data_IF_829910000727
#
_entry.id   IF_829910000727
#
_cell.length_a   1.000
_cell.length_b   1.000
_cell.length_c   1.000
_cell.angle_alpha   90.00
_cell.angle_beta   90.00
_cell.angle_gamma   90.00
#
_symmetry.space_group_name_H-M   'P 1'
#
loop_
_entity.id
_entity.type
_entity.pdbx_description
1 polymer ?
#
# COMPACT_ATOMS: atom_id res chain seq x y z
N UNK A 1 7.33 -0.06 28.02
CA UNK A 1 6.59 1.70 27.90
C UNK A 1 6.61 1.38 26.54
N UNK A 2 5.43 1.70 25.62
CA UNK A 2 5.00 1.87 24.27
C UNK A 2 5.49 2.88 23.91
N UNK A 3 6.74 3.48 22.86
CA UNK A 3 6.84 4.96 22.54
C UNK A 3 5.17 5.26 22.29
N UNK A 4 5.05 6.68 22.62
CA UNK A 4 4.08 7.56 22.02
C UNK A 4 3.83 7.17 20.34
N UNK A 5 2.72 7.27 19.63
CA UNK A 5 2.56 7.05 18.21
C UNK A 5 3.08 8.52 17.71
N UNK A 6 3.87 8.36 16.01
CA UNK A 6 4.63 9.85 16.01
C UNK A 6 3.34 10.47 15.42
N UNK A 7 3.42 11.66 15.54
CA UNK A 7 2.80 12.25 14.55
C UNK A 7 2.78 12.37 13.31
N UNK A 8 1.27 11.93 12.01
CA UNK A 8 1.36 11.83 11.71
C UNK A 8 1.65 12.72 10.48
N UNK A 9 1.43 14.01 10.28
CA UNK A 9 1.91 15.06 9.95
C UNK A 9 3.70 15.23 9.59
N UNK A 10 4.10 14.50 10.70
CA UNK A 10 6.05 14.61 11.03
C UNK A 10 6.54 13.88 9.92
N UNK A 11 5.26 12.61 10.23
CA UNK A 11 5.53 11.10 9.11
C UNK A 11 5.61 11.73 7.38
N UNK A 12 4.29 12.41 7.18
CA UNK A 12 3.72 12.93 6.03
C UNK A 12 5.06 13.48 5.50
N UNK A 13 5.59 14.44 6.01
CA UNK A 13 6.29 15.44 5.67
C UNK A 13 7.92 15.00 5.14
N UNK A 14 8.14 14.29 6.34
CA UNK A 14 9.55 13.34 6.19
C UNK A 14 9.50 12.18 5.10
N UNK A 15 8.04 11.50 4.50
CA UNK A 15 8.09 10.81 2.97
C UNK A 15 8.11 11.49 2.28
N UNK A 16 7.30 12.40 1.96
CA UNK A 16 7.56 13.78 0.86
C UNK A 16 8.72 14.37 0.96
N UNK A 17 9.32 14.71 1.85
CA UNK A 17 10.70 14.93 1.70
C UNK A 17 11.64 13.86 0.78
N UNK A 18 11.19 12.63 0.87
CA UNK A 18 12.00 11.62 0.16
C UNK A 18 11.65 11.38 -1.25
N UNK A 19 10.58 12.35 -1.11
CA UNK A 19 10.04 12.18 -2.61
C UNK A 19 9.07 11.21 -3.55
N UNK A 20 8.08 10.90 -1.79
CA UNK A 20 7.19 9.69 -1.89
C UNK A 20 5.82 10.52 -1.71
N UNK A 21 4.83 10.19 -2.77
CA UNK A 21 3.67 11.20 -3.14
C UNK A 21 2.89 10.23 -1.82
N UNK A 22 2.46 11.23 -0.76
CA UNK A 22 1.82 10.96 0.47
C UNK A 22 0.10 11.08 0.29
N UNK A 23 -0.61 10.65 0.95
CA UNK A 23 -2.41 11.04 0.97
C UNK A 23 -2.83 10.31 2.16
N UNK A 24 -3.82 11.21 2.85
CA UNK A 24 -4.54 10.74 4.26
C UNK A 24 -5.24 9.84 3.66
N UNK A 25 -5.42 8.62 5.02
CA UNK A 25 -5.77 7.64 5.86
C UNK A 25 -7.26 7.85 6.83
N UNK A 26 -8.46 7.23 5.93
CA UNK A 26 -9.19 7.21 7.62
C UNK A 26 -8.93 7.46 8.54
N UNK A 27 -8.80 7.24 9.91
CA UNK A 27 -8.33 7.59 11.11
C UNK A 27 -8.59 6.28 12.09
N UNK A 28 -7.58 5.24 11.99
CA UNK A 28 -7.27 3.87 12.36
C UNK A 28 -7.67 2.62 11.49
N UNK A 29 -8.12 3.16 10.03
CA UNK A 29 -8.12 2.40 8.69
C UNK A 29 -7.28 2.56 7.59
N UNK A 30 -6.95 1.12 7.05
CA UNK A 30 -6.17 1.17 5.83
C UNK A 30 -7.09 1.27 3.80
N UNK A 31 -7.44 2.56 4.71
CA UNK A 31 -7.92 3.07 3.12
C UNK A 31 -8.36 4.68 3.47
N UNK A 32 -8.19 5.56 1.97
CA UNK A 32 -8.15 6.64 1.91
C UNK A 32 -9.53 6.95 2.57
N UNK A 33 -9.05 8.59 3.41
CA UNK A 33 -10.43 9.37 3.56
C UNK A 33 -11.61 9.58 2.57
N UNK A 34 -12.65 9.83 2.88
CA UNK A 34 -13.65 10.00 1.67
C UNK A 34 -13.48 11.48 1.27
N UNK A 35 -13.80 11.06 0.07
CA UNK A 35 -14.03 12.36 -0.90
C UNK A 35 -15.26 12.99 -0.63
N UNK A 36 -15.84 14.34 -1.50
CA UNK A 36 -16.31 15.02 -1.09
C UNK A 36 -17.74 14.38 -2.08
N UNK A 37 -18.83 14.77 -1.81
CA UNK A 37 -20.22 14.11 -2.41
C UNK A 37 -20.19 14.55 -3.82
N UNK A 38 -19.32 15.26 -4.49
CA UNK A 38 -19.47 15.59 -5.81
C UNK A 38 -18.40 14.39 -7.19
N UNK A 39 -17.58 13.99 -6.12
CA UNK A 39 -16.46 13.38 -6.26
C UNK A 39 -16.60 11.85 -6.62
N UNK A 40 -17.90 11.15 -6.16
CA UNK A 40 -18.18 9.66 -6.27
C UNK A 40 -19.54 9.45 -7.03
N UNK A 41 -19.43 8.47 -8.04
CA UNK A 41 -20.24 7.93 -9.06
C UNK A 41 -21.81 7.27 -8.84
N UNK A 42 -21.26 7.08 -7.13
CA UNK A 42 -22.32 6.48 -6.69
C UNK A 42 -22.25 5.10 -6.79
N UNK A 43 -23.22 3.89 -6.83
CA UNK A 43 -23.31 3.11 -7.81
C UNK A 43 -24.50 2.49 -8.74
N UNK A 44 -24.49 1.35 -9.33
CA UNK A 44 -25.59 1.34 -10.55
C UNK A 44 -26.61 0.99 -9.72
N UNK A 45 -26.99 0.72 -8.29
CA UNK A 45 -28.46 0.88 -8.06
C UNK A 45 -28.76 2.28 -7.21
N UNK A 46 -27.45 2.93 -6.97
CA UNK A 46 -27.81 4.16 -6.31
C UNK A 46 -26.74 5.47 -7.05
N UNK A 47 -27.68 5.60 -7.67
CA UNK A 47 -26.17 6.77 -8.64
C UNK A 47 -26.46 7.91 -7.70
N UNK A 48 -25.08 9.20 -7.81
CA UNK A 48 -25.13 10.21 -7.13
C UNK A 48 -25.86 11.14 -7.79
N UNK A 49 -26.60 11.98 -7.68
CA UNK A 49 -27.04 12.99 -8.72
C UNK A 49 -26.44 14.16 -8.49
N UNK A 50 -25.01 14.11 -7.73
CA UNK A 50 -24.27 15.59 -7.17
C UNK A 50 -23.16 15.34 -7.70
N UNK A 51 -23.20 14.08 -8.40
CA UNK A 51 -21.75 13.91 -8.85
C UNK A 51 -21.62 14.73 -10.34
N UNK A 52 -20.18 15.04 -10.45
CA UNK A 52 -19.74 16.03 -11.40
C UNK A 52 -18.64 14.51 -11.71
N UNK A 53 -18.69 14.46 -13.59
CA UNK A 53 -17.86 13.78 -13.68
C UNK A 53 -16.54 14.41 -14.22
N UNK A 54 -15.14 13.94 -13.76
CA UNK A 54 -14.03 14.32 -14.22
C UNK A 54 -13.02 13.55 -13.58
N UNK A 55 -11.70 13.79 -14.36
CA UNK A 55 -10.42 12.69 -13.78
C UNK A 55 -10.09 13.38 -12.49
N UNK A 56 -9.67 12.09 -11.41
CA UNK A 56 -9.45 11.96 -10.11
C UNK A 56 -8.06 12.49 -9.76
N UNK A 57 -7.35 12.60 -11.04
CA UNK A 57 -5.48 13.44 -10.92
C UNK A 57 -5.78 14.74 -10.70
N UNK A 58 -6.73 15.45 -11.79
CA UNK A 58 -6.96 16.78 -11.84
C UNK A 58 -8.35 17.08 -11.02
N UNK A 59 -8.42 16.82 -10.11
CA UNK A 59 -9.79 16.85 -9.53
C UNK A 59 -9.86 18.34 -8.89
N UNK A 60 -10.57 19.04 -8.95
CA UNK A 60 -11.02 20.84 -8.69
C UNK A 60 -10.44 20.85 -7.27
N UNK A 61 -11.10 20.07 -6.43
CA UNK A 61 -11.06 19.97 -5.07
C UNK A 61 -9.37 19.91 -4.34
N UNK A 62 -8.42 19.73 -5.40
CA UNK A 62 -7.13 19.25 -4.84
C UNK A 62 -6.62 21.03 -4.29
N UNK A 63 -7.13 22.13 -5.39
CA UNK A 63 -6.68 23.14 -5.31
C UNK A 63 -7.38 24.23 -4.15
N UNK A 64 -8.80 23.69 -3.59
CA UNK A 64 -9.17 23.76 -2.04
C UNK A 64 -9.04 23.19 -1.70
N UNK A 65 -7.69 22.18 -1.35
CA UNK A 65 -6.96 21.81 0.13
C UNK A 65 -7.59 20.79 0.34
N UNK A 66 -8.31 19.35 -0.36
CA UNK A 66 -8.97 18.60 -0.03
C UNK A 66 -8.54 17.32 -0.81
N UNK A 67 -8.23 16.31 -0.22
CA UNK A 67 -7.59 14.83 -0.65
C UNK A 67 -8.84 13.70 -1.21
N UNK A 68 -9.48 14.36 -2.25
CA UNK A 68 -10.60 13.87 -3.00
C UNK A 68 -9.88 13.20 -3.83
N UNK A 69 -10.52 11.94 -4.01
CA UNK A 69 -9.61 10.27 -5.06
C UNK A 69 -9.11 9.94 -4.06
N UNK A 70 -8.08 10.29 -2.81
CA UNK A 70 -7.22 9.23 -2.14
C UNK A 70 -5.81 9.99 -2.46
N UNK A 71 -5.94 8.18 -3.51
CA UNK A 71 -4.28 7.90 -4.27
C UNK A 71 -4.36 8.88 -5.16
N UNK A 72 -5.08 9.13 -6.04
CA UNK A 72 -5.27 9.79 -6.69
C UNK A 72 -4.56 11.44 -6.59
N UNK A 73 -4.84 11.71 -5.43
CA UNK A 73 -4.39 12.87 -4.78
C UNK A 73 -2.84 13.12 -3.92
N UNK A 74 -2.58 12.00 -4.08
CA UNK A 74 -1.42 11.93 -3.58
C UNK A 74 0.23 13.26 -4.07
N UNK A 75 0.85 13.43 -2.94
CA UNK A 75 1.35 14.51 -3.44
C UNK A 75 2.69 14.41 -2.54
N UNK A 76 3.71 15.57 -3.08
CA UNK A 76 4.78 15.84 -2.37
C UNK A 76 4.61 17.42 -1.84
N UNK A 77 4.04 17.76 -2.52
CA UNK A 77 3.82 19.06 -1.72
C UNK A 77 3.91 19.73 -0.05
N UNK A 78 4.46 20.22 0.47
CA UNK A 78 4.51 20.45 1.90
C UNK A 78 3.37 20.78 2.21
N UNK A 79 2.62 22.00 1.58
CA UNK A 79 1.50 23.10 1.70
C UNK A 79 0.60 22.28 1.92
N UNK A 80 0.31 21.65 0.67
CA UNK A 80 -1.04 20.49 0.64
C UNK A 80 -1.12 19.48 1.77
N UNK A 81 0.05 18.81 2.33
CA UNK A 81 0.21 18.05 3.79
C UNK A 81 -0.08 18.95 4.46
N UNK A 82 0.35 20.05 5.01
CA UNK A 82 0.19 20.46 6.28
C UNK A 82 -1.36 21.32 6.35
N UNK A 83 -1.88 21.66 5.15
CA UNK A 83 -3.68 21.69 5.52
C UNK A 83 -4.27 20.27 5.34
N UNK A 84 -3.99 18.81 4.67
CA UNK A 84 -4.87 18.41 4.89
C UNK A 84 -4.67 17.75 6.47
N UNK A 85 -3.44 17.64 7.38
CA UNK A 85 -3.10 17.11 8.72
C UNK A 85 -3.69 18.44 9.45
N UNK A 86 -3.93 19.76 9.34
CA UNK A 86 -4.68 20.71 9.83
C UNK A 86 -5.97 20.50 10.16
N UNK A 87 -6.71 19.85 9.24
CA UNK A 87 -8.18 19.88 8.96
C UNK A 87 -8.62 18.52 9.53
N UNK A 88 -7.48 17.07 9.56
CA UNK A 88 -7.56 15.96 9.76
C UNK A 88 -6.40 15.38 10.52
N UNK A 89 -6.49 16.19 11.85
CA UNK A 89 -4.82 15.77 12.88
C UNK A 89 -4.97 14.30 13.06
N UNK A 90 -5.88 12.89 13.10
CA UNK A 90 -6.38 11.98 13.17
C UNK A 90 -6.12 10.90 12.17
N UNK A 91 -5.96 11.67 10.90
CA UNK A 91 -5.93 11.07 9.52
C UNK A 91 -4.35 9.99 9.68
N UNK A 92 -4.32 8.75 9.53
CA UNK A 92 -3.15 8.10 9.09
C UNK A 92 -2.24 8.42 7.88
N UNK A 93 -1.37 7.79 7.36
CA UNK A 93 -0.49 8.44 6.13
C UNK A 93 -0.28 6.91 5.45
N UNK A 94 -0.86 7.54 4.16
CA UNK A 94 -0.65 6.71 3.10
C UNK A 94 0.27 7.31 1.81
N UNK A 95 0.86 6.34 1.36
CA UNK A 95 1.95 6.35 0.13
C UNK A 95 1.31 5.64 -1.19
N UNK A 96 1.46 6.68 -2.21
CA UNK A 96 1.01 6.29 -3.53
C UNK A 96 2.40 5.31 -3.85
N UNK A 97 2.16 3.84 -4.40
CA UNK A 97 3.45 3.67 -4.79
C UNK A 97 4.61 3.59 -6.23
N UNK A 98 3.13 4.21 -7.25
CA UNK A 98 3.15 4.53 -8.34
C UNK A 98 3.67 5.21 -9.01
N UNK A 99 3.60 7.09 -8.57
CA UNK A 99 3.90 7.98 -8.63
C UNK A 99 4.89 8.35 -7.70
N UNK A 100 5.40 7.49 -6.63
CA UNK A 100 6.73 7.46 -5.51
C UNK A 100 8.21 6.65 -6.59
N UNK A 101 7.30 5.67 -7.48
CA UNK A 101 8.63 4.72 -8.06
C UNK A 101 8.93 3.58 -7.00
N UNK A 102 8.13 3.26 -6.87
CA UNK A 102 7.91 2.14 -5.67
C UNK A 102 7.09 0.99 -6.37
N UNK A 103 7.68 -0.34 -5.79
CA UNK A 103 7.42 -1.17 -5.64
C UNK A 103 7.00 -2.02 -4.03
N UNK A 104 6.01 -2.60 -3.35
CA UNK A 104 5.79 -2.49 -1.84
C UNK A 104 5.41 -3.97 -2.20
N UNK A 105 6.01 -5.10 -1.58
CA UNK A 105 6.23 -6.20 -0.91
C UNK A 105 5.01 -6.80 0.03
N UNK A 106 3.97 -6.70 -0.46
CA UNK A 106 3.34 -7.02 0.77
C UNK A 106 2.83 -8.00 1.46
N UNK A 107 3.58 -8.45 2.56
CA UNK A 107 3.64 -9.99 3.44
C UNK A 107 2.47 -10.39 4.42
N UNK A 108 1.30 -10.48 3.73
CA UNK A 108 0.60 -10.77 4.83
C UNK A 108 0.29 -11.97 5.86
N UNK A 109 -0.24 -12.08 7.26
CA UNK A 109 0.19 -13.32 8.15
C UNK A 109 -0.95 -13.57 8.25
N UNK A 110 -2.25 -13.72 7.53
CA UNK A 110 -3.36 -13.73 7.44
C UNK A 110 -3.43 -15.35 7.20
N UNK A 111 -3.47 -15.88 7.92
CA UNK A 111 -2.94 -17.33 8.25
C UNK A 111 -4.15 -18.18 7.66
N UNK A 112 -3.79 -19.38 7.11
CA UNK A 112 -5.35 -20.29 6.51
C UNK A 112 -4.60 -21.93 5.99
N UNK A 113 -5.30 -22.48 5.11
CA UNK A 113 -4.64 -23.77 4.61
C UNK A 113 -4.27 -23.45 3.31
N UNK A 114 -3.35 -23.80 3.28
CA UNK A 114 -2.32 -22.83 1.73
C UNK A 114 -2.98 -24.25 0.85
N UNK A 115 -3.16 -23.53 -0.73
CA UNK A 115 -3.74 -24.09 -1.79
C UNK A 115 -2.27 -25.20 -1.71
N UNK A 116 -3.33 -26.52 -2.14
CA UNK A 116 -2.63 -27.46 -2.59
C UNK A 116 -2.08 -27.30 -3.76
N UNK A 117 -2.22 -26.32 -4.66
CA UNK A 117 -1.96 -26.66 -6.09
C UNK A 117 -0.62 -25.56 -6.43
N UNK A 118 0.73 -26.20 -6.36
CA UNK A 118 1.74 -25.02 -6.45
C UNK A 118 1.69 -23.74 -7.32
N UNK A 119 1.09 -24.19 -8.61
CA UNK A 119 0.78 -22.72 -9.28
C UNK A 119 -0.25 -21.81 -8.76
N UNK A 120 -0.77 -22.17 -7.52
CA UNK A 120 -1.67 -21.31 -6.93
C UNK A 120 -0.95 -20.45 -5.75
N UNK A 121 0.37 -21.24 -5.17
CA UNK A 121 0.97 -20.87 -4.45
C UNK A 121 1.78 -19.90 -4.60
N UNK A 122 2.31 -20.20 -5.64
CA UNK A 122 3.71 -19.36 -5.92
C UNK A 122 3.52 -19.48 -7.44
N UNK A 123 2.41 -18.85 -8.58
CA UNK A 123 2.24 -19.36 -9.64
C UNK A 123 3.74 -18.81 -10.33
N UNK A 124 4.23 -19.89 -11.36
CA UNK A 124 5.20 -19.98 -12.55
C UNK A 124 6.53 -19.69 -11.74
N UNK A 125 6.09 -20.70 -10.37
CA UNK A 125 7.73 -20.64 -9.85
C UNK A 125 7.90 -22.07 -9.43
N UNK A 126 8.99 -22.86 -10.15
CA UNK A 126 9.20 -24.17 -9.91
C UNK A 126 9.57 -24.49 -8.05
N UNK A 127 8.80 -25.07 -7.84
CA UNK A 127 8.68 -25.59 -6.39
C UNK A 127 9.83 -26.40 -5.61
N UNK A 128 10.56 -26.63 -4.80
CA UNK A 128 11.02 -28.07 -4.07
C UNK A 128 9.55 -29.12 -4.21
N UNK A 129 10.95 -30.01 -4.55
CA UNK A 129 9.62 -31.56 -4.55
C UNK A 129 8.68 -31.68 -3.28
N UNK A 130 10.14 -31.22 -2.33
CA UNK A 130 10.18 -32.21 -0.86
C UNK A 130 9.63 -31.25 0.40
N UNK A 131 8.56 -30.31 -0.35
CA UNK A 131 7.93 -28.98 0.61
C UNK A 131 7.33 -30.22 2.07
N UNK A 132 7.23 -29.82 3.36
CA UNK A 132 7.22 -30.81 4.15
C UNK A 132 5.34 -30.27 4.44
N UNK A 133 4.69 -31.46 4.63
CA UNK A 133 3.25 -31.16 4.58
C UNK A 133 3.21 -29.99 5.83
N UNK A 134 2.05 -28.75 6.09
CA UNK A 134 1.89 -27.76 6.96
C UNK A 134 3.18 -27.11 7.53
N UNK A 135 3.73 -27.14 6.82
CA UNK A 135 5.25 -25.88 6.43
C UNK A 135 5.24 -24.75 6.07
N UNK A 136 4.22 -24.59 5.56
CA UNK A 136 3.59 -23.19 4.63
C UNK A 136 2.50 -22.92 5.68
N UNK A 137 2.13 -21.68 6.22
CA UNK A 137 1.15 -20.97 7.27
C UNK A 137 0.81 -20.02 7.09
N UNK A 138 1.79 -19.03 6.59
CA UNK A 138 1.25 -17.79 6.31
C UNK A 138 1.79 -17.36 5.16
N UNK A 139 1.97 -15.99 4.67
CA UNK A 139 2.89 -15.22 3.82
C UNK A 139 3.83 -15.25 4.27
N UNK A 140 4.74 -15.11 4.83
CA UNK A 140 6.14 -15.30 5.79
C UNK A 140 6.24 -16.70 4.96
N UNK A 141 6.00 -18.01 5.17
CA UNK A 141 6.36 -19.00 4.84
C UNK A 141 7.03 -19.04 3.33
N UNK A 142 5.32 -18.51 2.66
CA UNK A 142 5.64 -18.42 0.81
C UNK A 142 6.70 -17.54 0.69
N UNK A 143 7.35 -16.52 1.17
CA UNK A 143 7.96 -15.78 0.83
C UNK A 143 9.63 -16.49 1.12
N UNK A 144 9.19 -16.89 2.38
CA UNK A 144 10.63 -17.77 2.59
C UNK A 144 11.12 -18.64 1.16
N UNK A 145 9.51 -19.84 0.77
CA UNK A 145 10.15 -20.57 0.53
C UNK A 145 10.36 -20.08 -1.28
N UNK A 146 9.38 -18.65 -1.44
CA UNK A 146 9.92 -17.88 -3.07
C UNK A 146 11.62 -17.93 -2.49
N UNK A 147 12.14 -17.79 -1.90
CA UNK A 147 13.56 -17.08 -1.18
C UNK A 147 14.17 -18.67 -1.71
N UNK A 148 14.03 -19.49 -1.03
CA UNK A 148 14.63 -20.98 -1.50
C UNK A 148 14.61 -21.36 -2.94
N UNK A 149 13.51 -21.51 -3.64
CA UNK A 149 13.76 -21.68 -4.92
C UNK A 149 14.00 -20.25 -5.75
N UNK A 150 14.30 -19.76 -5.06
CA UNK A 150 15.10 -18.73 -6.44
C UNK A 150 16.77 -18.27 -5.74
N UNK A 151 16.68 -19.47 -5.00
CA UNK A 151 18.37 -18.70 -4.13
C UNK A 151 18.65 -17.76 -4.02
N UNK A 152 17.64 -17.02 -3.42
CA UNK A 152 18.20 -15.54 -3.06
C UNK A 152 17.96 -15.04 -1.59
N UNK A 153 18.53 -13.70 -1.19
CA UNK A 153 18.57 -13.50 0.21
C UNK A 153 16.94 -13.12 1.26
N UNK A 154 16.75 -13.30 1.84
CA UNK A 154 15.59 -12.35 2.86
C UNK A 154 15.65 -11.00 2.31
N UNK A 155 14.42 -10.33 1.95
CA UNK A 155 14.10 -9.01 1.78
C UNK A 155 14.22 -8.31 3.07
N UNK A 156 15.40 -7.56 2.87
CA UNK A 156 15.81 -6.47 4.26
C UNK A 156 17.05 -7.04 4.86
N UNK A 157 17.56 -8.49 4.40
CA UNK A 157 18.58 -8.89 5.30
C UNK A 157 19.77 -8.12 4.48
N UNK A 158 19.47 -8.48 3.33
CA UNK A 158 20.42 -8.07 1.96
C UNK A 158 20.13 -7.86 0.26
N UNK A 159 19.86 -6.30 0.42
CA UNK A 159 20.20 -5.27 0.61
C UNK A 159 18.89 -4.74 1.63
N UNK A 160 19.16 -4.14 2.79
CA UNK A 160 18.75 -3.44 3.62
C UNK A 160 17.64 -2.76 2.88
N UNK A 161 16.39 -2.99 3.36
CA UNK A 161 14.71 -1.43 2.81
C UNK A 161 14.70 -1.11 4.32
N UNK A 162 13.56 -0.43 3.66
CA UNK A 162 12.50 0.44 4.49
C UNK A 162 11.45 -0.99 4.51
N UNK A 163 11.40 -1.24 5.81
CA UNK A 163 10.45 -2.49 6.39
C UNK A 163 9.63 -1.95 7.13
N UNK A 164 8.06 -2.15 7.06
CA UNK A 164 7.27 -1.61 8.05
C UNK A 164 6.56 -2.85 8.27
N UNK A 165 6.18 -2.72 9.40
CA UNK A 165 5.06 -3.55 10.33
C UNK A 165 3.96 -3.34 9.91
N UNK A 166 2.68 -4.21 9.39
CA UNK A 166 1.37 -3.92 9.50
C UNK A 166 0.60 -4.29 10.86
N UNK A 167 -0.85 -3.66 10.65
CA UNK A 167 -1.25 -4.12 12.16
C UNK A 167 -1.96 -5.64 12.10
N UNK A 168 -1.91 -6.02 11.30
CA UNK A 168 -2.11 -7.76 11.26
C UNK A 168 -0.61 -8.36 11.46
N UNK A 169 0.13 -7.75 11.98
CA UNK A 169 1.34 -8.51 12.44
C UNK A 169 2.05 -8.75 10.85
N UNK A 170 1.89 -8.39 9.48
CA UNK A 170 2.51 -8.69 8.50
C UNK A 170 3.63 -8.00 8.51
N UNK A 171 4.12 -7.67 7.20
CA UNK A 171 5.12 -6.91 6.84
C UNK A 171 5.54 -6.26 5.03
N UNK A 172 5.97 -5.34 5.30
CA UNK A 172 5.97 -4.46 4.09
C UNK A 172 7.16 -4.24 3.46
N UNK A 173 7.76 -4.46 2.62
CA UNK A 173 9.47 -4.16 2.47
C UNK A 173 9.29 -3.24 0.77
N UNK A 174 10.06 -2.39 0.86
CA UNK A 174 9.29 -1.11 -0.13
C UNK A 174 10.98 -1.13 -0.75
N UNK A 175 11.04 -1.08 -2.00
CA UNK A 175 11.75 -1.42 -3.46
C UNK A 175 11.76 0.24 -4.10
N UNK A 176 12.88 0.49 -5.07
CA UNK A 176 12.68 1.15 -5.76
C UNK A 176 12.17 0.03 -7.34
N UNK A 177 10.99 0.98 -8.02
CA UNK A 177 11.04 0.47 -8.89
C UNK A 177 11.85 0.82 -10.23
N UNK A 178 12.29 -0.43 -10.88
CA UNK A 178 12.97 0.18 -12.21
C UNK A 178 12.29 1.37 -13.35
N UNK A 179 13.47 2.34 -13.83
CA UNK A 179 12.71 3.17 -14.64
C UNK A 179 12.01 3.00 -15.40
N UNK A 180 10.91 3.71 -15.78
CA UNK A 180 9.36 3.18 -16.58
C UNK A 180 9.29 1.84 -16.38
N UNK A 181 9.11 1.47 -15.70
CA UNK A 181 8.16 0.65 -15.60
C UNK A 181 6.55 0.79 -14.96
N UNK A 182 6.08 0.55 -15.47
CA UNK A 182 4.13 0.71 -14.71
C UNK A 182 3.66 -0.79 -14.18
N UNK A 183 3.68 -0.40 -12.93
CA UNK A 183 3.22 -1.51 -11.36
C UNK A 183 1.71 -1.65 -11.94
N UNK A 184 0.62 -1.89 -11.69
CA UNK A 184 -0.58 -1.86 -11.52
C UNK A 184 -0.58 -2.53 -9.95
N UNK A 185 -1.34 -2.14 -8.97
CA UNK A 185 -1.77 -2.71 -8.41
C UNK A 185 -2.36 -4.13 -8.12
N UNK A 186 -1.83 -5.17 -8.45
CA UNK A 186 -2.22 -6.53 -7.86
C UNK A 186 -3.15 -7.23 -6.84
N UNK A 187 -3.97 -6.79 -6.15
CA UNK A 187 -4.34 -7.51 -4.61
C UNK A 187 -4.56 -8.77 -5.28
N UNK A 188 -4.11 -9.75 -4.17
CA UNK A 188 -4.55 -11.18 -4.70
C UNK A 188 -4.64 -11.79 -6.11
N UNK A 189 -3.34 -11.20 -7.01
CA UNK A 189 -2.62 -11.81 -7.76
C UNK A 189 -1.71 -12.88 -7.57
N UNK A 190 -1.07 -12.88 -6.56
CA UNK A 190 0.30 -13.16 -6.79
C UNK A 190 0.74 -13.43 -5.02
N UNK A 191 0.94 -14.37 -4.70
CA UNK A 191 1.25 -15.38 -3.32
C UNK A 191 -0.25 -15.54 -2.86
N UNK A 192 -0.28 -16.35 -2.03
CA UNK A 192 -1.28 -16.52 -1.03
C UNK A 192 -1.39 -16.20 0.42
#
# INVERSE_FOLDING_TARGET
>A
MSSPAPDPLRVALRLAGQGYAVHPLAPGMKVPVRGCGRCSPGTTDRPNPAYVEHDGHTCPCHADGHPCHGVLAATTDPDRLTTWWANMPAAGVGVAAGPSGLVILDVDCHGGEPPADPEKLLPGIELPDDITPGSIVDGRDVLALLVEARHATLPGCAPETLTVRTPSDGLHYWFRAPARTVWRPQAGALGW
#
